data_IF_270056969649
#
_entry.id   IF_270056969649
#
_cell.length_a   1.000
_cell.length_b   1.000
_cell.length_c   1.000
_cell.angle_alpha   90.00
_cell.angle_beta   90.00
_cell.angle_gamma   90.00
#
_symmetry.space_group_name_H-M   'P 1'
#
loop_
_entity.id
_entity.type
_entity.pdbx_description
1 polymer ?
#
# COMPACT_ATOMS: atom_id res chain seq x y z
N UNK A 1 45.63 -9.29 1.45
CA UNK A 1 44.93 -10.14 2.41
C UNK A 1 45.43 -11.53 2.40
N UNK A 2 46.50 -11.87 3.93
CA UNK A 2 47.19 -13.10 4.09
C UNK A 2 46.23 -14.58 3.54
N UNK A 3 47.67 -15.58 2.91
CA UNK A 3 47.37 -16.63 1.94
C UNK A 3 46.11 -17.45 2.79
N UNK A 4 46.49 -17.47 4.06
CA UNK A 4 45.79 -18.32 5.07
C UNK A 4 43.94 -17.84 5.28
N UNK A 5 44.17 -16.35 4.63
CA UNK A 5 42.28 -16.13 5.19
C UNK A 5 41.59 -15.99 3.76
N UNK A 6 42.76 -16.48 2.56
CA UNK A 6 41.77 -16.71 1.06
C UNK A 6 41.18 -18.16 0.93
N UNK A 7 41.77 -19.10 1.42
CA UNK A 7 41.28 -20.07 1.21
C UNK A 7 40.17 -20.82 1.31
N UNK A 8 39.91 -20.11 3.20
CA UNK A 8 38.26 -20.40 3.46
C UNK A 8 37.32 -19.33 3.25
N UNK A 9 37.57 -18.55 2.27
CA UNK A 9 36.48 -17.46 1.15
C UNK A 9 36.27 -18.60 0.54
N UNK A 10 37.15 -18.49 -0.58
CA UNK A 10 37.19 -19.47 -1.84
C UNK A 10 36.14 -20.61 -1.30
N UNK A 11 36.44 -21.74 -0.60
CA UNK A 11 35.62 -22.93 -0.32
C UNK A 11 34.43 -22.50 -0.15
N UNK A 12 34.17 -21.50 0.50
CA UNK A 12 32.26 -20.74 0.68
C UNK A 12 31.97 -20.42 -0.07
N UNK A 13 33.05 -19.70 -1.32
CA UNK A 13 32.16 -19.25 -2.69
C UNK A 13 31.79 -20.58 -3.13
N UNK A 14 32.53 -21.44 -3.78
CA UNK A 14 32.89 -22.75 -3.93
C UNK A 14 31.39 -23.59 -3.47
N UNK A 15 31.86 -23.88 -1.80
CA UNK A 15 30.06 -24.53 -1.64
C UNK A 15 28.83 -23.78 -1.57
N UNK A 16 28.70 -22.37 -2.33
CA UNK A 16 27.51 -21.30 -2.23
C UNK A 16 27.16 -21.26 -3.73
N UNK A 17 28.27 -22.30 -4.56
CA UNK A 17 27.41 -22.45 -6.06
C UNK A 17 28.71 -21.01 -7.16
N UNK A 18 29.25 -20.11 -6.14
CA UNK A 18 29.43 -18.61 -7.03
C UNK A 18 30.80 -18.79 -7.39
N UNK A 19 31.79 -19.87 -7.40
CA UNK A 19 32.97 -20.37 -7.48
C UNK A 19 33.51 -21.75 -8.24
N UNK A 20 33.85 -22.16 -9.27
CA UNK A 20 34.18 -23.42 -9.51
C UNK A 20 36.03 -23.46 -9.31
N UNK A 21 36.21 -24.86 -9.16
CA UNK A 21 37.87 -25.14 -8.39
C UNK A 21 38.52 -25.92 -9.53
N UNK A 22 39.33 -25.84 -10.34
CA UNK A 22 39.42 -26.84 -11.19
C UNK A 22 41.33 -27.13 -11.15
N UNK A 23 41.63 -28.16 -11.04
CA UNK A 23 43.24 -29.27 -10.83
C UNK A 23 42.90 -28.84 -9.38
N UNK A 24 44.18 -29.90 -9.50
CA UNK A 24 44.61 -30.56 -8.18
C UNK A 24 45.88 -29.53 -7.32
N UNK A 25 46.67 -29.44 -8.28
CA UNK A 25 47.89 -28.61 -8.04
C UNK A 25 48.79 -28.00 -9.41
N UNK A 26 48.33 -26.39 -9.25
CA UNK A 26 47.31 -25.57 -8.52
C UNK A 26 45.84 -25.88 -8.83
N UNK A 27 45.27 -25.74 -7.44
CA UNK A 27 44.15 -25.34 -8.01
C UNK A 27 43.79 -23.88 -8.00
N UNK A 28 42.94 -23.82 -9.48
CA UNK A 28 42.63 -23.04 -9.89
C UNK A 28 40.78 -22.08 -9.84
N UNK A 29 40.65 -21.39 -9.40
CA UNK A 29 39.33 -20.79 -8.98
C UNK A 29 39.00 -19.80 -9.90
N UNK A 30 37.67 -20.34 -10.81
CA UNK A 30 37.03 -19.59 -12.32
C UNK A 30 35.82 -19.54 -11.58
N UNK A 31 35.49 -18.04 -11.60
CA UNK A 31 33.95 -17.31 -10.64
C UNK A 31 32.86 -17.87 -12.15
N UNK A 32 31.53 -17.23 -11.01
CA UNK A 32 30.92 -17.87 -12.32
C UNK A 32 30.58 -16.80 -13.12
N UNK A 33 30.03 -16.87 -14.25
CA UNK A 33 29.74 -15.76 -15.23
C UNK A 33 28.74 -14.17 -14.40
N UNK A 34 28.65 -13.35 -15.03
CA UNK A 34 27.78 -12.32 -14.21
C UNK A 34 26.54 -12.15 -14.32
N UNK A 35 25.99 -12.76 -15.57
CA UNK A 35 24.78 -13.13 -15.86
C UNK A 35 24.53 -13.97 -15.07
N UNK A 36 25.04 -15.52 -15.23
CA UNK A 36 24.36 -16.59 -14.53
C UNK A 36 24.86 -16.45 -12.55
N UNK A 37 25.35 -14.97 -11.95
CA UNK A 37 25.51 -15.46 -11.05
C UNK A 37 24.20 -14.53 -10.66
N UNK A 38 23.56 -13.57 -10.86
CA UNK A 38 22.09 -12.89 -11.17
C UNK A 38 21.05 -13.88 -10.98
N UNK A 39 21.44 -15.06 -11.86
CA UNK A 39 19.84 -15.91 -12.37
C UNK A 39 20.35 -17.00 -10.94
N UNK A 40 21.34 -17.42 -10.25
CA UNK A 40 21.77 -17.80 -9.33
C UNK A 40 21.12 -16.86 -8.28
N UNK A 41 21.13 -15.93 -7.69
CA UNK A 41 20.98 -14.86 -6.41
C UNK A 41 19.21 -14.92 -6.91
N UNK A 42 18.94 -14.84 -7.98
CA UNK A 42 16.98 -14.69 -8.34
C UNK A 42 16.24 -16.32 -7.93
N UNK A 43 17.11 -17.67 -8.41
CA UNK A 43 16.54 -18.58 -7.90
C UNK A 43 16.86 -18.88 -6.35
N UNK A 44 18.26 -19.00 -5.64
CA UNK A 44 17.87 -19.03 -4.14
C UNK A 44 17.07 -18.33 -3.84
N UNK A 45 16.86 -16.92 -3.87
CA UNK A 45 16.16 -16.01 -3.22
C UNK A 45 14.56 -16.18 -3.21
N UNK A 46 14.12 -17.18 -4.27
CA UNK A 46 12.59 -17.78 -4.67
C UNK A 46 12.79 -18.94 -3.90
N UNK A 47 13.32 -19.94 -3.96
CA UNK A 47 13.65 -21.02 -3.10
C UNK A 47 13.42 -21.13 -2.20
N UNK A 48 14.24 -19.96 -1.54
CA UNK A 48 14.02 -19.37 0.07
C UNK A 48 12.52 -18.51 0.52
N UNK A 49 12.24 -18.01 -0.31
CA UNK A 49 10.93 -17.48 -0.27
C UNK A 49 9.91 -18.63 -0.40
N UNK A 50 10.02 -19.14 -0.89
CA UNK A 50 8.64 -20.74 -1.32
C UNK A 50 8.76 -21.27 -0.01
N UNK A 51 9.79 -21.55 0.48
CA UNK A 51 10.26 -22.43 1.75
C UNK A 51 9.61 -21.63 3.08
N UNK A 52 10.07 -20.55 2.97
CA UNK A 52 9.51 -19.40 3.89
C UNK A 52 7.55 -19.80 4.05
N UNK A 53 7.27 -19.54 2.76
CA UNK A 53 5.54 -19.49 2.45
C UNK A 53 5.02 -20.90 2.84
N UNK A 54 5.71 -22.00 2.56
CA UNK A 54 5.10 -23.38 2.87
C UNK A 54 5.16 -23.25 4.55
N UNK A 55 6.03 -22.85 5.34
CA UNK A 55 6.14 -22.79 6.63
C UNK A 55 5.37 -21.90 7.41
N UNK A 56 4.85 -20.78 6.55
CA UNK A 56 3.85 -19.53 7.22
C UNK A 56 3.12 -20.04 7.27
N UNK A 57 2.64 -21.06 5.72
CA UNK A 57 1.07 -21.45 5.67
C UNK A 57 0.78 -22.66 6.81
N UNK A 58 1.76 -23.09 6.96
CA UNK A 58 1.64 -23.80 8.80
C UNK A 58 1.06 -23.59 9.44
N UNK A 59 1.44 -22.57 9.99
CA UNK A 59 0.79 -21.44 10.74
C UNK A 59 -0.23 -20.61 10.96
N UNK A 60 -1.39 -21.94 11.82
CA UNK A 60 -2.92 -21.44 12.21
C UNK A 60 -2.56 -19.81 12.41
N UNK A 61 -2.39 -18.60 11.98
CA UNK A 61 -2.75 -17.17 12.37
C UNK A 61 -4.64 -17.08 12.55
N UNK A 62 -5.08 -17.11 13.91
CA UNK A 62 -5.83 -16.34 13.93
C UNK A 62 -6.14 -14.97 13.42
N UNK A 63 -6.58 -14.62 12.59
CA UNK A 63 -6.78 -13.52 11.50
C UNK A 63 -7.29 -12.37 12.37
N UNK A 64 -8.23 -12.82 13.21
CA UNK A 64 -9.02 -11.57 14.12
C UNK A 64 -8.23 -11.58 15.07
N UNK A 65 -7.07 -12.43 15.55
CA UNK A 65 -6.78 -12.02 16.78
C UNK A 65 -5.67 -10.35 17.12
N UNK A 66 -5.89 -9.86 15.63
CA UNK A 66 -5.57 -8.43 15.76
C UNK A 66 -6.54 -7.68 15.40
N UNK A 67 -7.47 -6.85 15.94
CA UNK A 67 -8.17 -6.01 15.18
C UNK A 67 -7.72 -4.63 14.76
N UNK A 68 -6.20 -4.20 14.80
CA UNK A 68 -5.09 -3.14 14.70
C UNK A 68 -3.66 -3.17 14.27
N UNK A 69 -3.31 -3.61 12.88
CA UNK A 69 -2.14 -3.82 12.60
C UNK A 69 -1.33 -2.18 12.44
N UNK A 70 -0.67 -2.16 13.29
CA UNK A 70 0.00 -0.51 13.53
C UNK A 70 1.41 -0.58 12.24
N UNK A 71 1.22 0.33 11.00
CA UNK A 71 2.15 0.68 9.99
C UNK A 71 3.29 1.80 10.47
N UNK A 72 4.13 1.87 10.68
CA UNK A 72 5.76 2.01 11.26
C UNK A 72 6.26 2.43 9.20
N UNK A 73 6.26 3.97 9.68
CA UNK A 73 7.20 4.55 8.61
C UNK A 73 6.24 4.47 7.32
N UNK A 74 6.58 5.58 6.56
CA UNK A 74 6.11 6.06 5.68
C UNK A 74 6.12 5.07 4.21
N UNK A 75 7.24 4.30 4.03
CA UNK A 75 7.19 3.35 3.60
C UNK A 75 6.20 1.85 3.91
N UNK A 76 6.08 1.67 4.72
CA UNK A 76 5.28 0.57 4.98
C UNK A 76 3.88 0.92 4.77
N UNK A 77 3.28 2.52 5.29
CA UNK A 77 2.07 2.37 4.46
C UNK A 77 1.53 2.51 3.39
N UNK A 78 2.62 2.91 2.46
CA UNK A 78 2.37 3.03 1.22
C UNK A 78 2.83 1.32 0.19
N UNK A 79 3.46 0.65 0.96
CA UNK A 79 3.54 -0.53 0.58
C UNK A 79 2.02 -1.54 1.10
N UNK A 80 1.23 -1.21 2.60
CA UNK A 80 0.07 -1.65 2.77
C UNK A 80 -0.99 -1.01 1.78
N UNK A 81 -1.30 -0.06 1.32
CA UNK A 81 -1.99 0.69 0.86
C UNK A 81 -2.26 -0.11 -0.83
N UNK A 82 -0.47 -0.18 -1.64
CA UNK A 82 -0.92 -1.39 -2.52
C UNK A 82 -1.12 -2.36 -2.29
N UNK A 83 -0.85 -3.28 -1.36
CA UNK A 83 -1.43 -4.60 -1.33
C UNK A 83 -3.03 -4.21 -0.82
N UNK A 84 -3.68 -3.39 -0.44
CA UNK A 84 -5.27 -3.44 -0.51
C UNK A 84 -5.81 -3.35 -1.54
N UNK A 85 -5.06 -2.32 -2.86
CA UNK A 85 -5.57 -1.59 -3.78
C UNK A 85 -5.76 -3.11 -4.22
N UNK A 86 -4.41 -3.65 -4.42
CA UNK A 86 -4.63 -5.07 -5.53
C UNK A 86 -5.31 -5.92 -4.93
N UNK A 87 -5.70 -5.68 -3.97
CA UNK A 87 -6.76 -7.31 -3.29
C UNK A 87 -7.88 -6.96 -3.38
N UNK A 88 -8.29 -5.16 -3.91
CA UNK A 88 -9.60 -5.16 -4.06
C UNK A 88 -10.55 -5.39 -4.99
N UNK A 89 -11.85 -5.70 -4.60
CA UNK A 89 -12.89 -6.21 -5.63
C UNK A 89 -14.06 -5.49 -6.00
N UNK A 90 -14.44 -4.72 -5.66
CA UNK A 90 -15.97 -3.67 -5.82
C UNK A 90 -15.42 -1.74 -5.72
N UNK A 91 -14.52 -1.65 -4.70
CA UNK A 91 -14.49 -0.38 -4.50
C UNK A 91 -13.75 0.33 -3.51
N UNK A 92 -13.04 1.65 -3.83
CA UNK A 92 -11.89 2.14 -3.19
C UNK A 92 -12.06 3.21 -3.15
N UNK A 93 -12.27 3.76 -1.94
CA UNK A 93 -12.45 4.80 -1.05
C UNK A 93 -11.07 6.05 -0.78
N UNK A 94 -10.57 6.88 -0.81
CA UNK A 94 -9.68 7.32 -0.56
C UNK A 94 -9.59 9.09 -0.33
N UNK A 95 -9.55 9.70 1.18
CA UNK A 95 -8.94 11.00 1.42
C UNK A 95 -7.19 10.68 1.69
N UNK A 96 -6.58 11.86 0.93
CA UNK A 96 -5.61 11.78 0.45
C UNK A 96 -4.52 13.06 0.23
N UNK A 97 -3.63 13.35 0.06
CA UNK A 97 -2.69 14.35 -0.99
C UNK A 97 -1.76 14.00 -2.01
N UNK A 98 -1.49 14.28 -2.85
CA UNK A 98 -1.11 14.49 -4.23
C UNK A 98 0.00 13.22 -4.19
N UNK A 99 0.69 13.21 -3.18
CA UNK A 99 2.48 12.41 -3.13
C UNK A 99 1.73 11.30 -2.95
N UNK A 100 0.62 11.02 -2.05
CA UNK A 100 0.33 9.48 -0.87
C UNK A 100 -0.13 8.82 -2.98
N UNK A 101 -1.29 9.69 -3.64
CA UNK A 101 -1.91 9.06 -4.45
C UNK A 101 -1.29 8.91 -5.77
N UNK A 102 0.19 9.90 -5.98
CA UNK A 102 1.02 9.45 -7.26
C UNK A 102 1.64 7.90 -6.83
N UNK A 103 2.14 8.45 -5.64
CA UNK A 103 2.77 7.16 -4.65
C UNK A 103 1.86 5.55 -4.91
N UNK A 104 0.66 5.31 -5.05
CA UNK A 104 -0.19 4.33 -5.79
C UNK A 104 -0.75 4.65 -7.04
N UNK A 105 -0.28 5.78 -7.85
CA UNK A 105 -1.06 5.51 -9.03
C UNK A 105 -1.25 4.56 -9.91
N UNK A 106 -0.37 4.09 -10.11
CA UNK A 106 -0.29 2.90 -10.89
C UNK A 106 -1.38 1.29 -10.02
N UNK A 107 -0.97 1.10 -9.30
CA UNK A 107 -1.93 0.17 -8.48
C UNK A 107 -3.61 0.64 -8.36
N UNK A 108 -3.97 2.43 -8.61
CA UNK A 108 -5.29 2.29 -8.29
C UNK A 108 -5.53 2.50 -10.11
N UNK A 109 -4.92 2.75 -11.11
CA UNK A 109 -4.85 2.53 -12.66
C UNK A 109 -5.32 1.14 -13.18
N UNK A 110 -4.14 0.09 -12.45
CA UNK A 110 -4.32 -1.32 -12.63
C UNK A 110 -6.06 -1.83 -11.75
N UNK A 111 -6.45 -1.01 -10.85
CA UNK A 111 -8.07 -1.11 -10.17
C UNK A 111 -8.80 -0.89 -11.02
N UNK A 112 -8.72 0.24 -11.80
CA UNK A 112 -9.68 0.85 -12.71
C UNK A 112 -10.11 0.09 -14.00
N UNK A 113 -8.85 -0.32 -14.01
CA UNK A 113 -9.08 -1.36 -15.61
C UNK A 113 -9.80 -2.98 -14.95
N UNK A 114 -9.44 -3.33 -13.85
CA UNK A 114 -10.43 -4.25 -13.44
C UNK A 114 -11.54 -4.13 -12.89
N UNK A 115 -12.03 -2.72 -13.17
CA UNK A 115 -13.60 -2.12 -12.99
C UNK A 115 -13.95 -1.79 -12.00
N UNK A 116 -13.15 -1.53 -11.11
CA UNK A 116 -13.13 -0.93 -9.70
C UNK A 116 -14.26 0.44 -9.52
N UNK A 117 -14.50 1.03 -8.67
CA UNK A 117 -15.65 2.19 -8.48
C UNK A 117 -14.30 2.62 -7.64
N UNK A 118 -13.59 3.75 -8.46
CA UNK A 118 -12.83 5.07 -7.38
C UNK A 118 -12.79 6.06 -7.02
N UNK A 119 -13.15 6.31 -5.99
CA UNK A 119 -13.61 7.79 -5.26
C UNK A 119 -12.22 8.65 -4.74
N UNK A 120 -12.04 9.31 -5.30
CA UNK A 120 -10.69 9.92 -3.79
C UNK A 120 -10.95 11.19 -3.74
N UNK A 121 -10.65 11.91 -3.04
CA UNK A 121 -10.93 13.45 -2.49
C UNK A 121 -9.38 13.43 -1.97
N UNK A 122 -9.06 15.19 -1.92
CA UNK A 122 -8.17 15.89 -1.74
C UNK A 122 -8.40 17.13 -1.59
N UNK A 123 -7.60 18.19 -0.73
CA UNK A 123 -7.42 19.35 -0.44
C UNK A 123 -6.85 19.96 -1.33
N UNK A 124 -5.97 19.49 -1.54
CA UNK A 124 -4.67 19.67 -3.57
C UNK A 124 -5.27 18.90 -4.84
N UNK A 125 -5.16 19.49 -5.79
CA UNK A 125 -5.11 19.07 -7.14
C UNK A 125 -4.72 17.85 -7.51
N UNK A 126 -5.64 17.68 -7.80
CA UNK A 126 -4.95 15.73 -8.26
C UNK A 126 -5.41 15.68 -10.05
N UNK A 127 -4.78 14.41 -10.51
CA UNK A 127 -5.21 14.07 -12.07
C UNK A 127 -6.09 13.37 -12.22
N UNK A 128 -7.12 14.08 -12.51
CA UNK A 128 -8.98 13.37 -12.86
C UNK A 128 -8.88 11.99 -13.24
N UNK A 129 -7.92 11.50 -14.09
CA UNK A 129 -7.63 10.36 -14.95
C UNK A 129 -7.81 9.08 -14.21
N UNK A 130 -7.85 8.73 -12.79
CA UNK A 130 -7.42 7.87 -12.15
C UNK A 130 -9.41 7.05 -11.78
N UNK A 131 -10.14 8.02 -11.36
CA UNK A 131 -11.56 8.17 -10.94
C UNK A 131 -12.55 9.12 -10.52
N UNK A 132 -13.73 8.88 -9.86
CA UNK A 132 -14.25 10.01 -9.30
C UNK A 132 -13.42 11.14 -8.16
N UNK A 133 -12.66 12.41 -8.84
CA UNK A 133 -12.08 13.23 -8.05
C UNK A 133 -12.75 14.26 -7.29
N UNK A 134 -12.62 14.53 -6.44
CA UNK A 134 -13.35 15.87 -5.52
C UNK A 134 -12.04 16.53 -4.93
N UNK A 135 -11.76 17.72 -5.30
CA UNK A 135 -10.77 18.69 -5.15
C UNK A 135 -11.11 20.46 -4.61
N UNK A 136 -10.26 20.48 -3.86
CA UNK A 136 -10.54 22.15 -3.61
C UNK A 136 -9.50 22.70 -4.44
N UNK A 137 -8.17 21.92 -4.62
CA UNK A 137 -7.24 22.77 -5.82
C UNK A 137 -6.31 23.81 -4.94
N UNK A 138 -6.16 23.03 -3.79
CA UNK A 138 -5.34 24.06 -2.83
C UNK A 138 -4.23 23.72 -2.81
N UNK A 139 -3.08 24.53 -3.21
CA UNK A 139 -1.44 24.99 -3.27
C UNK A 139 -1.01 23.91 -1.84
N UNK A 140 -0.14 23.03 -2.36
CA UNK A 140 0.41 21.52 -1.44
C UNK A 140 0.92 22.38 0.01
N UNK A 141 1.91 23.07 -0.50
CA UNK A 141 3.09 23.97 -0.11
C UNK A 141 2.42 24.44 1.30
N UNK A 142 1.53 25.36 0.87
CA UNK A 142 0.70 26.17 1.89
C UNK A 142 -0.09 25.48 2.82
N UNK A 143 -0.74 24.61 2.48
CA UNK A 143 -1.82 23.43 3.20
C UNK A 143 -0.62 22.48 4.34
N UNK A 144 0.57 22.62 3.64
CA UNK A 144 1.60 21.64 4.59
C UNK A 144 1.80 22.62 5.72
N UNK A 145 1.75 23.66 5.90
CA UNK A 145 2.20 24.88 6.79
C UNK A 145 1.43 24.72 7.73
N UNK A 146 -0.23 24.49 7.71
CA UNK A 146 -1.15 24.52 8.55
C UNK A 146 -1.66 23.26 9.03
N UNK A 147 -1.53 22.01 8.24
CA UNK A 147 -1.99 20.64 8.56
C UNK A 147 -1.02 19.45 7.84
N UNK A 148 -0.61 19.01 9.08
CA UNK A 148 0.10 17.33 9.06
C UNK A 148 -0.61 16.60 7.57
N UNK A 149 0.22 15.89 6.52
CA UNK A 149 -0.41 15.15 6.12
C UNK A 149 -0.89 14.29 6.59
N UNK A 150 -2.50 13.34 6.05
CA UNK A 150 -3.06 12.33 6.49
C UNK A 150 -3.80 11.56 5.49
N UNK A 151 -3.85 10.36 5.80
CA UNK A 151 -4.58 9.47 4.84
C UNK A 151 -5.45 8.72 5.12
N UNK A 152 -6.94 8.75 4.66
CA UNK A 152 -7.81 7.16 5.51
C UNK A 152 -7.92 6.61 3.68
N UNK A 153 -7.96 5.84 3.47
CA UNK A 153 -7.99 4.55 2.42
C UNK A 153 -9.11 3.40 2.76
N UNK A 154 -10.66 3.78 2.39
CA UNK A 154 -10.73 2.22 2.56
C UNK A 154 -11.37 1.55 1.33
N UNK A 155 -11.43 -0.12 1.54
CA UNK A 155 -11.37 -0.76 0.16
C UNK A 155 -12.72 -1.37 0.91
N UNK A 156 -13.49 -1.78 -0.17
CA UNK A 156 -14.55 -2.80 -0.34
C UNK A 156 -15.27 -2.81 0.96
N UNK A 157 -15.46 -1.89 1.78
CA UNK A 157 -16.21 -1.50 3.30
C UNK A 157 -15.28 -2.92 4.14
N UNK A 158 -14.87 -3.64 3.80
CA UNK A 158 -13.80 -4.83 4.65
C UNK A 158 -12.76 -4.17 5.64
N UNK A 159 -11.87 -3.14 4.67
CA UNK A 159 -10.44 -2.98 5.39
C UNK A 159 -10.21 -1.29 5.58
N UNK A 160 -9.68 -0.77 6.23
CA UNK A 160 -9.19 0.93 6.16
C UNK A 160 -7.56 1.15 6.54
N UNK A 161 -7.26 1.81 5.93
CA UNK A 161 -5.96 2.03 6.44
C UNK A 161 -5.58 3.63 6.66
N UNK A 162 -5.70 4.23 7.80
CA UNK A 162 -5.72 5.98 8.22
C UNK A 162 -4.40 6.15 9.44
N UNK A 163 -4.47 7.33 9.22
CA UNK A 163 -3.30 8.09 9.99
C UNK A 163 -2.33 9.08 9.26
N UNK A 164 -1.24 8.85 10.18
CA UNK A 164 0.25 9.95 9.13
C UNK A 164 0.45 9.37 7.90
N UNK A 165 0.73 10.68 7.27
CA UNK A 165 1.47 10.28 5.54
C UNK A 165 2.76 11.06 6.04
N UNK A 166 3.51 11.51 7.08
CA UNK A 166 4.18 12.43 7.09
C UNK A 166 5.39 11.23 6.31
N UNK A 167 6.21 12.19 5.67
CA UNK A 167 7.42 11.00 4.69
C UNK A 167 8.76 11.08 6.09
N UNK A 168 8.74 10.23 6.97
CA UNK A 168 9.50 10.08 8.11
C UNK A 168 9.59 8.42 8.32
N UNK A 169 10.07 8.39 9.02
CA UNK A 169 10.03 6.76 9.96
C UNK A 169 9.49 6.43 11.24
N UNK A 170 9.22 8.33 11.50
CA UNK A 170 8.18 7.79 12.53
C UNK A 170 7.20 8.16 12.76
N UNK A 171 6.46 8.11 11.25
CA UNK A 171 5.12 8.13 10.52
C UNK A 171 4.30 6.81 11.28
N UNK A 172 3.09 7.07 11.91
CA UNK A 172 2.38 5.92 12.31
C UNK A 172 1.16 5.84 12.02
N UNK A 173 0.35 4.91 11.27
CA UNK A 173 -0.72 4.46 10.79
C UNK A 173 -1.27 3.29 11.35
N UNK A 174 -2.69 3.16 10.76
CA UNK A 174 -3.16 1.63 11.28
C UNK A 174 -3.62 0.69 10.10
N UNK A 175 -3.78 -0.04 9.57
CA UNK A 175 -5.01 -0.68 9.49
C UNK A 175 -5.58 -1.27 10.26
N UNK A 176 -7.06 -1.89 9.40
CA UNK A 176 -8.04 -2.95 10.61
C UNK A 176 -9.03 -2.79 9.40
N UNK A 177 -9.22 -4.18 9.66
CA UNK A 177 -10.96 -4.72 9.07
C UNK A 177 -12.14 -4.44 10.58
N UNK A 178 -12.09 -3.61 11.52
CA UNK A 178 -12.83 -3.59 12.21
C UNK A 178 -14.03 -2.81 12.09
N UNK A 179 -15.45 -3.16 11.55
CA UNK A 179 -16.35 -2.72 10.92
C UNK A 179 -16.95 -1.10 11.37
N UNK A 180 -16.69 -1.10 12.28
CA UNK A 180 -16.96 0.26 13.52
C UNK A 180 -16.22 1.42 12.76
N UNK A 181 -14.69 0.89 12.96
CA UNK A 181 -14.34 2.01 12.47
C UNK A 181 -13.28 2.38 10.76
N UNK A 182 -14.03 1.41 9.85
CA UNK A 182 -14.16 1.26 8.81
C UNK A 182 -15.21 2.34 8.07
N UNK A 183 -16.26 2.52 9.31
CA UNK A 183 -17.65 3.31 9.11
C UNK A 183 -17.19 4.48 9.04
N UNK A 184 -16.81 4.78 10.76
CA UNK A 184 -16.35 6.17 10.94
C UNK A 184 -14.98 6.97 9.82
N UNK A 185 -14.42 5.43 8.94
CA UNK A 185 -13.62 6.30 8.00
C UNK A 185 -14.02 6.78 6.63
N UNK A 186 -15.08 5.81 6.42
CA UNK A 186 -15.91 6.46 5.03
C UNK A 186 -16.72 7.28 5.52
N UNK A 187 -17.30 7.53 6.63
CA UNK A 187 -18.35 8.91 6.82
C UNK A 187 -17.31 10.14 7.21
N UNK A 188 -16.37 9.93 7.42
CA UNK A 188 -15.80 11.05 7.57
C UNK A 188 -14.88 11.44 5.78
N UNK A 189 -14.88 10.21 4.45
CA UNK A 189 -14.81 10.61 3.28
C UNK A 189 -15.98 11.41 2.89
N UNK A 190 -17.37 11.22 3.36
CA UNK A 190 -18.19 11.12 3.06
C UNK A 190 -18.76 12.95 3.45
N UNK A 191 -18.25 13.08 4.60
CA UNK A 191 -18.28 14.38 5.17
C UNK A 191 -17.62 15.79 4.58
N UNK A 192 -16.22 14.99 3.74
CA UNK A 192 -15.14 15.93 3.26
C UNK A 192 -15.65 16.26 2.27
N UNK A 193 -16.50 14.93 1.39
CA UNK A 193 -17.52 15.39 0.07
C UNK A 193 -18.46 16.19 0.02
N UNK A 194 -19.01 16.28 0.72
CA UNK A 194 -20.70 16.73 1.46
C UNK A 194 -20.23 18.42 1.34
N UNK A 195 -18.92 18.55 2.41
CA UNK A 195 -18.63 20.08 3.08
C UNK A 195 -18.26 20.58 1.24
N UNK A 196 -17.14 20.15 0.78
CA UNK A 196 -16.95 20.45 -0.71
C UNK A 196 -17.72 20.89 -1.91
N UNK A 197 -19.25 19.99 -1.70
CA UNK A 197 -20.08 20.30 -2.53
C UNK A 197 -20.71 21.89 -2.10
N UNK A 198 -21.25 21.96 -0.86
CA UNK A 198 -21.36 23.22 -0.19
C UNK A 198 -20.36 24.45 -0.60
N UNK A 199 -19.15 24.10 -0.53
CA UNK A 199 -18.20 24.97 -0.74
C UNK A 199 -17.77 25.56 -2.07
N UNK A 200 -17.99 24.54 -3.36
CA UNK A 200 -17.76 24.64 -4.38
C UNK A 200 -19.09 24.66 -5.32
N UNK A 201 -20.08 24.51 -4.79
CA UNK A 201 -21.80 24.32 -5.51
C UNK A 201 -21.83 23.77 -6.23
N UNK A 202 -21.48 22.46 -5.91
CA UNK A 202 -22.19 21.10 -6.83
C UNK A 202 -22.77 19.74 -5.65
N UNK A 203 -23.83 19.20 -6.37
CA UNK A 203 -24.87 18.19 -5.64
C UNK A 203 -23.41 17.36 -5.59
N UNK A 204 -23.38 16.71 -4.00
CA UNK A 204 -22.52 15.69 -3.55
C UNK A 204 -23.12 14.47 -3.47
N UNK A 205 -24.37 14.45 -3.54
CA UNK A 205 -25.42 13.30 -3.48
C UNK A 205 -25.16 12.09 -4.32
N UNK A 206 -24.88 12.67 -5.56
CA UNK A 206 -24.52 11.17 -6.51
C UNK A 206 -23.32 10.74 -6.62
N UNK A 207 -22.33 11.25 -5.38
CA UNK A 207 -21.30 10.30 -4.94
C UNK A 207 -20.87 9.84 -3.51
N UNK A 208 -21.70 10.50 -2.88
CA UNK A 208 -21.89 10.38 -1.49
C UNK A 208 -22.38 8.67 -1.24
N UNK A 209 -23.47 8.71 -2.19
CA UNK A 209 -24.44 7.36 -2.11
C UNK A 209 -23.50 6.61 -2.76
N UNK A 210 -22.55 6.33 -3.55
CA UNK A 210 -21.46 5.40 -4.46
C UNK A 210 -20.64 4.85 -2.98
N UNK A 211 -20.27 5.84 -1.90
CA UNK A 211 -19.44 5.44 -0.83
C UNK A 211 -20.19 4.96 -0.12
N UNK A 212 -21.65 4.93 0.35
CA UNK A 212 -22.46 4.53 1.23
C UNK A 212 -22.57 3.11 1.32
N UNK A 213 -22.82 2.50 2.13
CA UNK A 213 -22.62 1.05 2.32
C UNK A 213 -23.99 0.57 2.21
N UNK A 214 -24.66 1.46 2.74
CA UNK A 214 -26.32 0.96 2.18
C UNK A 214 -26.89 2.22 1.91
N UNK A 215 -27.08 2.93 0.87
CA UNK A 215 -27.06 3.83 -0.47
C UNK A 215 -28.87 3.87 -0.36
N UNK A 216 -30.05 3.25 -0.10
CA UNK A 216 -30.94 2.86 0.05
C UNK A 216 -31.84 3.27 1.40
N UNK A 217 -30.50 3.60 2.27
CA UNK A 217 -31.00 4.38 3.61
C UNK A 217 -31.40 5.49 3.57
N UNK A 218 -32.14 5.96 3.43
CA UNK A 218 -32.35 7.83 3.32
C UNK A 218 -32.87 8.40 4.81
N UNK A 219 -31.34 8.59 5.34
CA UNK A 219 -31.68 9.39 6.60
C UNK A 219 -32.68 10.76 6.58
N UNK A 220 -32.97 11.14 5.38
CA UNK A 220 -33.80 12.08 4.99
C UNK A 220 -35.22 11.76 5.54
N UNK A 221 -35.66 10.77 5.17
CA UNK A 221 -36.76 9.96 5.84
C UNK A 221 -37.48 9.89 6.88
N UNK A 222 -36.00 9.21 7.83
CA UNK A 222 -36.31 9.07 9.14
C UNK A 222 -36.01 10.25 10.22
N UNK A 223 -35.22 11.50 9.69
CA UNK A 223 -35.56 12.66 10.23
C UNK A 223 -36.88 13.61 10.29
N UNK A 224 -37.53 13.17 8.73
CA UNK A 224 -39.18 13.25 8.66
C UNK A 224 -39.93 12.65 9.16
N UNK A 225 -39.42 11.55 10.03
CA UNK A 225 -40.74 10.60 10.27
C UNK A 225 -41.12 11.03 12.15
#
# INVERSE_FOLDING_TARGET
>A
IPRSAIYPILNRLETIGLVNSVGDSPKKFIPLAPSSLLEHFDHSHKDRLDDLKESIGKIDIDDDAFDFWHLHGYRNLILKMRENINNAKDKIFMSGWPREIKAIQKDLIAAKERGLDITLFSFCSLNKQIGKTISYELDEEKLRKIWTPKVILVVDHSSTIMGSARETDESRSIYTKNEAIIEIAANHIILDITLAGQRLGFDPNPIVKRIMKRPDLDLDRLIKS
#
